data_IF_056602522251
#
_entry.id   IF_056602522251
#
_cell.length_a   1.000
_cell.length_b   1.000
_cell.length_c   1.000
_cell.angle_alpha   90.00
_cell.angle_beta   90.00
_cell.angle_gamma   90.00
#
_symmetry.space_group_name_H-M   'P 1'
#
loop_
_entity.id
_entity.type
_entity.pdbx_description
1 polymer ?
#
# COMPACT_ATOMS: atom_id res chain seq x y z
N UNK A 1 -5.02 -3.28 -8.38
CA UNK A 1 -5.91 -3.43 -7.61
C UNK A 1 -6.96 -4.37 -6.90
N UNK A 2 -6.63 -5.21 -7.36
CA UNK A 2 -7.45 -6.96 -6.73
C UNK A 2 -6.65 -6.93 -5.03
N UNK A 3 -5.38 -6.51 -5.27
CA UNK A 3 -4.84 -6.78 -3.68
C UNK A 3 -5.15 -5.66 -2.50
N UNK A 4 -5.27 -4.68 -2.54
CA UNK A 4 -5.88 -3.58 -1.74
C UNK A 4 -7.62 -4.07 -1.70
N UNK A 5 -7.97 -4.75 -2.47
CA UNK A 5 -9.51 -5.09 -2.76
C UNK A 5 -9.71 -6.35 -1.51
N UNK A 6 -9.20 -7.24 -1.95
CA UNK A 6 -8.77 -8.42 -1.56
C UNK A 6 -8.42 -8.11 0.45
N UNK A 7 -7.71 -7.65 0.53
CA UNK A 7 -7.28 -7.06 2.02
C UNK A 7 -8.28 -6.49 2.52
N UNK A 8 -9.10 -5.24 1.66
CA UNK A 8 -9.79 -4.96 2.53
C UNK A 8 -11.32 -5.96 2.83
N UNK A 9 -11.83 -6.64 2.03
CA UNK A 9 -12.73 -8.05 1.99
C UNK A 9 -12.07 -8.61 3.12
N UNK A 10 -10.98 -9.21 3.01
CA UNK A 10 -10.88 -10.05 4.49
C UNK A 10 -10.67 -9.80 5.60
N UNK A 11 -10.30 -8.14 5.70
CA UNK A 11 -10.70 -7.76 7.60
C UNK A 11 -11.60 -7.16 7.50
N UNK A 12 -13.07 -6.77 6.25
CA UNK A 12 -14.04 -6.78 6.87
C UNK A 12 -14.74 -7.69 7.52
N UNK A 13 -14.25 -9.09 6.82
CA UNK A 13 -14.87 -10.50 7.17
C UNK A 13 -14.28 -10.79 8.25
N UNK A 14 -13.47 -10.82 8.71
CA UNK A 14 -12.23 -11.01 10.08
C UNK A 14 -12.65 -10.25 11.00
N UNK A 15 -13.35 -9.18 11.19
CA UNK A 15 -13.76 -7.75 11.55
C UNK A 15 -15.61 -8.57 12.28
N UNK A 16 -16.03 -8.88 11.26
CA UNK A 16 -17.68 -9.60 11.14
C UNK A 16 -17.22 -10.97 12.34
N UNK A 17 -16.49 -12.25 11.92
CA UNK A 17 -16.31 -13.30 12.66
C UNK A 17 -15.82 -12.76 14.29
N UNK A 18 -15.10 -11.73 14.58
CA UNK A 18 -14.82 -11.61 16.17
C UNK A 18 -15.61 -10.56 16.61
N UNK A 19 -16.67 -10.57 16.00
CA UNK A 19 -18.09 -9.81 16.41
C UNK A 19 -18.84 -10.73 16.90
N UNK A 20 -18.87 -11.73 15.82
CA UNK A 20 -19.58 -13.10 16.61
C UNK A 20 -19.18 -13.88 17.22
N UNK A 21 -18.04 -14.06 17.26
CA UNK A 21 -18.07 -14.61 18.66
C UNK A 21 -17.07 -13.87 20.19
N UNK A 22 -16.98 -12.46 19.65
CA UNK A 22 -17.38 -11.76 21.40
C UNK A 22 -18.69 -11.73 22.19
N UNK A 23 -19.86 -11.76 20.70
CA UNK A 23 -21.16 -12.03 21.04
C UNK A 23 -21.54 -13.72 21.89
N UNK A 24 -21.06 -14.28 21.49
CA UNK A 24 -20.55 -15.73 21.86
C UNK A 24 -20.77 -15.82 23.51
N UNK A 25 -19.50 -15.53 23.64
CA UNK A 25 -18.59 -15.51 24.87
C UNK A 25 -19.38 -14.35 25.92
N UNK A 26 -19.95 -13.82 25.35
CA UNK A 26 -20.98 -12.51 26.49
C UNK A 26 -22.16 -13.20 26.49
N UNK A 27 -22.46 -13.87 25.96
CA UNK A 27 -23.74 -15.15 26.26
C UNK A 27 -23.85 -16.45 27.21
N UNK A 28 -22.25 -16.69 27.88
CA UNK A 28 -21.45 -17.16 28.33
C UNK A 28 -21.61 -18.91 28.20
N UNK A 29 -21.40 -18.84 26.82
CA UNK A 29 -21.23 -20.48 26.67
C UNK A 29 -19.37 -20.68 26.73
N UNK A 30 -18.75 -20.58 27.45
CA UNK A 30 -17.64 -20.51 27.94
C UNK A 30 -16.65 -21.62 27.72
N UNK A 31 -16.66 -21.87 26.21
CA UNK A 31 -15.82 -22.54 26.17
C UNK A 31 -14.49 -22.06 25.58
N UNK A 32 -13.26 -22.95 26.13
CA UNK A 32 -12.31 -22.34 26.20
C UNK A 32 -11.60 -22.09 24.62
N UNK A 33 -11.89 -23.21 23.62
CA UNK A 33 -11.77 -23.29 22.11
C UNK A 33 -12.62 -21.44 21.47
N UNK A 34 -13.11 -20.73 22.26
CA UNK A 34 -13.72 -19.51 21.38
C UNK A 34 -13.00 -18.61 21.73
N UNK A 35 -11.84 -18.32 22.94
CA UNK A 35 -11.00 -17.55 23.28
C UNK A 35 -9.50 -17.77 22.42
N UNK A 36 -8.77 -19.14 21.58
CA UNK A 36 -7.84 -19.46 21.05
C UNK A 36 -8.39 -18.69 19.80
N UNK A 37 -9.63 -18.96 18.98
CA UNK A 37 -10.01 -18.52 17.92
C UNK A 37 -10.00 -17.20 17.88
N UNK A 38 -10.40 -16.23 19.03
CA UNK A 38 -10.45 -15.08 19.43
C UNK A 38 -9.11 -14.28 19.18
N UNK A 39 -8.33 -14.78 20.01
CA UNK A 39 -6.64 -14.34 20.13
C UNK A 39 -6.16 -14.34 18.32
N UNK A 40 -6.42 -15.59 17.23
CA UNK A 40 -6.24 -15.81 16.45
C UNK A 40 -6.80 -14.97 15.23
N UNK A 41 -8.20 -14.53 15.17
CA UNK A 41 -8.85 -13.51 14.93
C UNK A 41 -8.31 -12.30 14.50
N UNK A 42 -7.62 -11.54 16.21
CA UNK A 42 -7.31 -10.82 16.18
C UNK A 42 -5.51 -10.26 15.60
N UNK A 43 -5.01 -11.96 16.11
CA UNK A 43 -3.13 -11.58 15.82
C UNK A 43 -3.54 -11.45 14.04
N UNK A 44 -4.77 -12.11 13.42
CA UNK A 44 -4.29 -12.08 11.90
C UNK A 44 -5.05 -10.99 11.40
N UNK A 45 -5.80 -10.56 11.94
CA UNK A 45 -6.50 -8.67 11.84
C UNK A 45 -5.21 -7.89 11.67
N UNK A 46 -4.56 -8.17 12.77
CA UNK A 46 -3.40 -7.14 13.33
C UNK A 46 -2.02 -6.63 11.74
N UNK A 47 -2.26 -8.55 11.94
CA UNK A 47 -1.05 -8.74 10.52
C UNK A 47 -1.97 -8.03 8.98
N UNK A 48 -2.91 -8.52 8.95
CA UNK A 48 -3.18 -8.02 7.36
C UNK A 48 -3.41 -6.25 7.63
N UNK A 49 -3.55 -5.58 8.58
CA UNK A 49 -3.58 -3.97 8.76
C UNK A 49 -1.97 -3.52 8.90
N UNK A 50 -0.97 -4.46 9.44
CA UNK A 50 -0.02 -4.25 8.92
C UNK A 50 0.91 -3.92 7.67
N UNK A 51 0.20 -5.02 7.13
CA UNK A 51 0.55 -5.02 5.75
C UNK A 51 1.01 -3.67 4.71
N UNK A 52 2.04 -3.69 4.67
CA UNK A 52 2.28 -2.01 4.05
C UNK A 52 1.46 -2.18 2.78
N UNK A 53 0.88 -1.04 2.03
CA UNK A 53 -0.20 -0.93 0.94
C UNK A 53 0.68 -1.01 0.14
N UNK A 54 0.76 -2.13 -0.65
CA UNK A 54 1.36 -2.19 -2.25
C UNK A 54 0.86 -1.53 -3.62
N UNK A 55 1.23 -0.34 -4.06
CA UNK A 55 1.12 0.36 -5.50
C UNK A 55 1.97 -0.31 -6.35
N UNK A 56 0.76 -0.36 -7.97
CA UNK A 56 1.73 -0.72 -8.41
C UNK A 56 1.49 0.58 -9.86
N UNK A 57 2.28 0.07 -10.96
CA UNK A 57 2.77 1.34 -12.17
C UNK A 57 1.21 1.95 -12.53
N UNK A 58 -0.13 1.25 -12.21
CA UNK A 58 -1.09 2.10 -12.48
C UNK A 58 -1.44 3.12 -11.36
N UNK A 59 -1.35 2.99 -10.12
CA UNK A 59 -1.26 3.93 -9.17
C UNK A 59 0.00 4.72 -9.06
N UNK A 60 0.86 4.36 -9.48
CA UNK A 60 2.20 5.20 -9.32
C UNK A 60 2.19 6.06 -10.16
N UNK A 61 1.68 6.03 -11.39
CA UNK A 61 1.60 7.46 -12.37
C UNK A 61 0.84 8.66 -11.80
N UNK A 62 -0.41 8.57 -11.37
CA UNK A 62 -0.94 9.55 -11.22
C UNK A 62 -0.48 10.24 -9.39
N UNK A 63 -0.16 9.59 -8.74
CA UNK A 63 0.41 9.99 -7.69
C UNK A 63 1.81 10.65 -8.22
N UNK A 64 2.82 10.15 -9.04
CA UNK A 64 3.61 11.12 -9.61
C UNK A 64 3.60 12.41 -10.11
N UNK A 65 2.34 12.50 -10.96
CA UNK A 65 1.88 13.61 -11.45
C UNK A 65 1.08 14.40 -10.44
N UNK A 66 0.70 14.35 -9.64
CA UNK A 66 -0.07 15.06 -8.52
C UNK A 66 1.32 15.67 -7.42
N UNK A 67 2.41 14.70 -7.35
CA UNK A 67 3.57 15.51 -6.86
C UNK A 67 4.08 16.79 -7.77
N UNK A 68 4.46 16.18 -8.83
CA UNK A 68 4.82 17.44 -10.16
C UNK A 68 4.28 18.34 -9.99
N UNK A 69 2.46 18.33 -10.10
CA UNK A 69 1.45 19.12 -10.23
C UNK A 69 1.63 20.43 -8.88
N UNK A 70 2.57 19.97 -7.79
CA UNK A 70 2.82 20.97 -6.77
C UNK A 70 3.63 22.03 -7.23
N UNK A 71 4.47 22.26 -8.45
CA UNK A 71 5.72 22.82 -8.81
C UNK A 71 5.09 23.94 -9.93
N UNK A 72 5.55 24.92 -10.46
CA UNK A 72 4.80 25.57 -11.17
C UNK A 72 5.10 25.46 -12.78
N UNK A 73 6.50 24.21 -12.65
CA UNK A 73 6.45 23.14 -14.12
C UNK A 73 7.45 22.24 -13.81
N UNK A 74 7.81 21.19 -14.65
CA UNK A 74 8.35 19.82 -14.51
C UNK A 74 9.65 20.45 -14.58
N UNK A 75 10.01 21.27 -14.46
CA UNK A 75 11.55 21.80 -14.82
C UNK A 75 11.66 21.99 -13.06
N UNK A 76 10.49 22.60 -12.79
CA UNK A 76 11.19 23.40 -11.66
C UNK A 76 11.32 21.79 -10.17
N UNK A 77 10.39 21.17 -10.91
CA UNK A 77 9.86 19.67 -10.12
C UNK A 77 11.58 18.87 -10.19
N UNK A 78 11.64 19.02 -11.27
CA UNK A 78 13.20 18.16 -11.46
C UNK A 78 14.42 19.15 -10.70
N UNK A 79 14.46 20.38 -10.92
CA UNK A 79 15.19 21.00 -10.00
C UNK A 79 15.43 20.83 -8.20
N UNK A 80 14.14 21.04 -7.95
CA UNK A 80 13.78 20.73 -6.44
C UNK A 80 14.12 19.38 -6.15
N UNK A 81 13.99 18.21 -6.95
CA UNK A 81 14.31 16.90 -6.76
C UNK A 81 15.87 16.65 -6.86
N UNK A 82 16.73 17.46 -7.58
CA UNK A 82 17.86 17.42 -7.75
C UNK A 82 18.11 15.93 -8.95
N UNK A 83 17.18 16.50 -9.37
CA UNK A 83 17.55 15.18 -11.44
C UNK A 83 17.46 15.91 -12.26
N UNK A 84 18.02 15.29 -13.03
CA UNK A 84 18.11 15.87 -14.69
C UNK A 84 16.58 16.15 -15.12
N UNK A 85 16.27 16.61 -16.21
CA UNK A 85 14.74 17.01 -16.44
C UNK A 85 14.54 15.72 -17.73
N UNK A 86 15.60 15.05 -17.92
CA UNK A 86 15.55 14.14 -18.66
C UNK A 86 15.06 12.41 -18.33
N UNK A 87 15.37 12.91 -16.78
CA UNK A 87 15.56 11.54 -15.90
C UNK A 87 13.92 11.79 -15.30
N UNK A 88 13.13 13.21 -15.03
CA UNK A 88 11.96 13.22 -14.80
C UNK A 88 11.03 12.92 -16.11
N UNK A 89 11.19 13.53 -17.30
CA UNK A 89 10.72 13.16 -18.46
C UNK A 89 10.31 11.42 -18.92
N UNK A 90 11.47 10.67 -18.30
CA UNK A 90 11.64 9.66 -18.93
C UNK A 90 11.11 8.64 -17.38
N UNK A 91 10.76 8.81 -16.39
CA UNK A 91 9.69 8.86 -15.31
C UNK A 91 8.20 8.84 -15.61
N UNK A 92 7.84 10.02 -16.29
CA UNK A 92 6.66 10.26 -16.61
C UNK A 92 6.34 9.82 -17.74
N UNK A 93 7.43 9.87 -18.86
CA UNK A 93 6.71 9.79 -20.45
C UNK A 93 7.60 8.04 -20.27
N UNK A 94 8.05 7.30 -19.44
CA UNK A 94 8.75 5.64 -19.92
C UNK A 94 7.46 5.09 -20.36
N UNK A 95 7.97 4.55 -21.57
CA UNK A 95 7.35 3.56 -21.59
C UNK A 95 7.36 2.22 -20.83
N UNK A 96 6.72 1.45 -20.50
CA UNK A 96 5.81 0.02 -19.53
C UNK A 96 7.60 -0.61 -19.02
N UNK A 97 8.32 -0.83 -19.64
CA UNK A 97 10.03 -1.40 -18.88
C UNK A 97 10.50 -0.75 -18.68
N UNK A 98 10.87 0.88 -18.71
CA UNK A 98 11.91 1.16 -17.40
C UNK A 98 11.00 1.68 -16.20
N UNK A 99 11.38 0.95 -14.85
CA UNK A 99 11.12 1.33 -13.65
C UNK A 99 11.36 2.95 -13.20
N UNK A 100 10.54 3.30 -12.66
CA UNK A 100 10.90 4.52 -12.16
C UNK A 100 12.09 4.72 -11.19
N UNK A 101 13.06 5.75 -11.40
CA UNK A 101 14.39 5.82 -10.50
C UNK A 101 13.64 5.84 -9.13
N UNK A 102 14.56 4.97 -8.14
CA UNK A 102 14.28 5.47 -6.63
C UNK A 102 14.83 6.59 -6.18
N UNK A 103 15.55 7.38 -6.34
CA UNK A 103 15.69 8.43 -6.13
C UNK A 103 14.06 9.15 -6.37
N UNK A 104 13.30 9.23 -7.21
CA UNK A 104 11.96 9.76 -7.60
C UNK A 104 10.94 8.74 -6.55
N UNK A 105 11.50 7.48 -6.50
CA UNK A 105 9.97 7.26 -5.75
C UNK A 105 10.10 7.57 -4.18
N UNK A 106 11.45 8.03 -3.68
CA UNK A 106 11.49 8.32 -2.37
C UNK A 106 11.15 9.58 -2.58
N UNK A 107 11.12 11.01 -3.12
CA UNK A 107 10.58 11.76 -3.17
C UNK A 107 9.20 11.74 -3.26
N UNK A 108 8.60 11.00 -3.65
CA UNK A 108 6.80 10.70 -3.92
C UNK A 108 6.41 9.75 -2.56
N UNK A 109 7.08 9.53 -1.26
CA UNK A 109 7.02 8.68 0.01
C UNK A 109 6.94 7.24 -0.83
N UNK A 110 7.62 6.64 -1.32
CA UNK A 110 7.11 5.44 -2.30
C UNK A 110 9.10 4.97 -2.07
N UNK A 111 8.93 3.19 -2.12
CA UNK A 111 10.01 2.23 -2.40
C UNK A 111 9.42 1.61 -3.24
N UNK A 112 10.79 0.51 -4.30
CA UNK A 112 10.74 -0.33 -4.76
C UNK A 112 10.29 -1.88 -4.09
N UNK A 113 9.03 -2.82 -3.78
CA UNK A 113 9.57 -3.79 -3.40
C UNK A 113 10.01 -4.52 -4.07
N UNK A 114 11.50 -5.10 -3.43
CA UNK A 114 12.57 -6.15 -3.48
C UNK A 114 12.19 -7.51 -4.62
N UNK A 115 11.00 -8.22 -4.31
CA UNK A 115 10.79 -9.14 -4.90
C UNK A 115 9.43 -8.45 -5.91
N UNK A 116 8.97 -7.51 -5.70
CA UNK A 116 7.75 -7.42 -6.83
C UNK A 116 8.11 -6.49 -8.27
N UNK A 117 8.44 -7.48 -8.99
CA UNK A 117 8.28 -6.73 -10.28
C UNK A 117 8.26 -4.99 -10.95
N UNK A 118 6.88 -4.87 -10.55
CA UNK A 118 6.45 -3.72 -10.45
C UNK A 118 5.46 -3.21 -9.54
N UNK A 119 6.04 -3.11 -8.56
CA UNK A 119 5.31 -2.98 -6.60
C UNK A 119 5.92 -1.87 -6.14
N UNK A 120 5.46 -1.16 -5.71
CA UNK A 120 6.09 -0.04 -4.35
C UNK A 120 5.45 0.05 -3.64
N UNK A 121 5.56 0.48 -2.57
CA UNK A 121 5.52 0.41 -0.80
C UNK A 121 5.30 2.03 -0.36
N UNK A 122 4.93 2.54 0.67
CA UNK A 122 5.30 3.94 1.40
C UNK A 122 6.76 3.53 2.14
N UNK A 123 6.82 4.99 2.50
CA UNK A 123 8.19 4.76 3.08
C UNK A 123 7.63 6.40 4.31
#
# INVERSE_FOLDING_TARGET
MEAKVMNTTAIKALERALHEIDGIQNAKWGDPDFEGLRVDIKTALDSLRQQPVVYNDLTLHPRLMREIAKFPTAAAAAKAWGISRQTLHAAVNGTGDKPVPPSILRKIGLERVPAGLRQYREI
#
